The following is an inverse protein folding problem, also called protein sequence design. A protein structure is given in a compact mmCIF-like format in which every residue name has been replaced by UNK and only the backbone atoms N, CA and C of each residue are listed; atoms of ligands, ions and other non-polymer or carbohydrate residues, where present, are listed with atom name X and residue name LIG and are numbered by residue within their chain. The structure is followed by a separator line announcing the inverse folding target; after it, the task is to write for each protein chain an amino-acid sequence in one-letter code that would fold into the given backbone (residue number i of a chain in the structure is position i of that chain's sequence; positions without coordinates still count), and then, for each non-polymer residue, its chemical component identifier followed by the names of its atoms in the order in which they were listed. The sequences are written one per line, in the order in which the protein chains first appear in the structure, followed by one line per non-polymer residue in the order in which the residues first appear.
data_IF_109628957012
#
_entry.id   IF_109628957012
#
_cell.length_a   1.000
_cell.length_b   1.000
_cell.length_c   1.000
_cell.angle_alpha   90.00
_cell.angle_beta   90.00
_cell.angle_gamma   90.00
#
_symmetry.space_group_name_H-M   'P 1'
#
loop_
_entity.id
_entity.type
_entity.pdbx_description
1 polymer ?
#
# COMPACT_ATOMS: atom_id res chain seq x y z
N UNK A 1 23.82 -22.45 21.39
CA UNK A 1 22.91 -21.14 21.55
C UNK A 1 21.42 -21.63 21.06
N UNK A 2 20.85 -22.12 22.65
CA UNK A 2 19.43 -21.09 22.20
C UNK A 2 18.39 -20.39 21.20
N UNK A 3 18.47 -20.18 20.63
CA UNK A 3 17.37 -19.69 19.78
C UNK A 3 16.94 -18.64 21.08
N UNK A 4 16.66 -17.03 20.15
CA UNK A 4 16.28 -16.46 21.65
C UNK A 4 14.67 -16.00 21.69
N UNK A 5 14.10 -17.21 22.73
CA UNK A 5 12.53 -17.12 22.88
C UNK A 5 11.77 -15.22 22.75
N UNK A 6 10.84 -15.57 21.60
CA UNK A 6 10.28 -14.76 20.94
C UNK A 6 8.80 -14.28 22.25
N UNK A 7 8.56 -12.98 22.95
CA UNK A 7 7.49 -13.15 23.87
C UNK A 7 6.22 -12.29 22.48
N UNK A 8 5.32 -12.85 21.86
CA UNK A 8 4.39 -11.53 21.58
C UNK A 8 3.71 -10.98 21.96
N UNK A 9 3.32 -9.50 21.94
CA UNK A 9 2.50 -8.55 22.49
C UNK A 9 1.72 -7.66 20.99
N UNK A 10 1.85 -7.44 20.55
CA UNK A 10 0.76 -6.88 19.30
C UNK A 10 1.05 -7.41 18.12
N UNK A 11 -0.36 -7.81 17.78
CA UNK A 11 -0.54 -8.09 16.17
C UNK A 11 -0.69 -7.10 15.33
N UNK A 12 0.29 -6.66 14.33
CA UNK A 12 0.04 -5.57 13.62
C UNK A 12 -0.48 -5.30 12.19
N UNK A 13 0.02 -6.66 11.51
CA UNK A 13 -0.78 -6.79 10.29
C UNK A 13 -1.06 -8.45 10.24
N UNK A 14 -2.22 -8.87 9.83
CA UNK A 14 -2.00 -10.57 8.93
C UNK A 14 -2.66 -10.30 7.68
N UNK A 15 -2.17 -10.95 6.83
CA UNK A 15 -2.35 -10.53 5.11
C UNK A 15 -2.28 -12.34 4.75
N UNK A 16 -2.65 -12.70 4.10
CA UNK A 16 -2.48 -14.38 3.14
C UNK A 16 -1.27 -14.93 3.18
N UNK A 17 -0.08 -14.46 2.77
CA UNK A 17 1.71 -14.27 2.65
C UNK A 17 1.91 -14.05 3.90
N UNK A 18 1.81 -13.66 4.81
CA UNK A 18 2.15 -13.11 6.64
C UNK A 18 1.41 -12.90 8.00
N UNK A 19 1.78 -13.06 9.12
CA UNK A 19 1.46 -11.88 9.86
C UNK A 19 2.61 -11.70 10.61
N UNK A 20 2.32 -10.76 10.87
CA UNK A 20 3.61 -9.30 11.60
C UNK A 20 2.93 -9.02 12.91
N UNK A 21 3.59 -9.49 13.95
CA UNK A 21 3.71 -9.52 15.35
C UNK A 21 5.28 -8.61 15.94
N UNK A 22 4.52 -7.77 17.37
CA UNK A 22 5.58 -7.15 18.16
C UNK A 22 5.28 -7.87 19.23
N UNK A 23 6.53 -7.78 20.13
CA UNK A 23 7.05 -8.25 21.05
C UNK A 23 8.35 -7.81 21.71
N UNK A 24 8.91 -8.83 22.52
CA UNK A 24 10.48 -8.72 23.01
C UNK A 24 10.93 -9.96 23.07
N UNK A 25 12.33 -10.09 23.35
CA UNK A 25 12.76 -11.21 23.92
C UNK A 25 12.68 -11.54 25.55
N UNK A 26 12.84 -12.95 25.64
CA UNK A 26 12.39 -13.47 27.10
C UNK A 26 13.60 -13.02 27.73
N UNK A 27 14.80 -13.20 27.42
CA UNK A 27 15.82 -12.57 28.15
C UNK A 27 15.76 -11.06 28.10
N UNK A 28 15.40 -10.13 27.53
CA UNK A 28 15.55 -9.02 27.31
C UNK A 28 14.30 -8.37 26.69
N UNK A 29 13.57 -7.93 28.08
CA UNK A 29 12.73 -7.25 27.69
C UNK A 29 12.39 -5.81 27.18
N UNK A 30 13.49 -5.25 27.24
CA UNK A 30 13.24 -3.88 26.68
C UNK A 30 14.06 -3.70 24.79
N UNK A 31 14.59 -4.72 24.94
CA UNK A 31 14.57 -5.12 23.43
C UNK A 31 13.34 -5.80 22.39
N UNK A 32 12.99 -4.89 22.04
CA UNK A 32 11.66 -4.93 20.94
C UNK A 32 12.03 -5.26 19.81
N UNK A 33 11.29 -6.59 19.53
CA UNK A 33 11.53 -7.20 18.01
C UNK A 33 10.12 -7.31 17.81
N UNK A 34 10.27 -7.40 15.97
CA UNK A 34 8.88 -7.73 14.99
C UNK A 34 9.09 -9.29 14.38
N UNK A 35 8.41 -10.15 14.96
CA UNK A 35 7.86 -11.44 14.18
C UNK A 35 7.06 -11.51 12.89
N UNK A 36 7.41 -11.38 11.78
CA UNK A 36 6.93 -12.17 10.44
C UNK A 36 6.75 -13.63 10.44
N UNK A 37 5.07 -13.95 11.09
CA UNK A 37 5.09 -15.14 11.00
C UNK A 37 4.41 -15.95 9.99
N UNK A 38 4.68 -17.30 9.30
CA UNK A 38 4.79 -18.24 7.92
C UNK A 38 4.34 -19.32 8.02
N UNK A 39 4.09 -19.44 9.64
CA UNK A 39 3.81 -21.22 9.68
C UNK A 39 2.01 -21.43 9.03
N UNK A 40 1.18 -20.20 9.89
CA UNK A 40 0.04 -20.47 9.64
C UNK A 40 -0.89 -19.70 8.55
N UNK A 41 -0.02 -19.81 7.73
CA UNK A 41 -0.16 -19.50 6.23
C UNK A 41 -1.09 -20.81 5.57
N UNK A 42 -2.54 -20.07 4.61
CA UNK A 42 -2.83 -21.23 3.43
C UNK A 42 -1.97 -22.12 2.57
N UNK A 43 -2.29 -23.50 2.62
CA UNK A 43 -1.53 -24.06 1.56
C UNK A 43 -0.96 -23.51 0.02
N UNK A 44 -1.99 -22.79 -0.07
CA UNK A 44 -1.94 -22.26 -1.98
C UNK A 44 -0.60 -21.22 -1.72
N UNK A 45 -0.68 -20.64 -0.74
CA UNK A 45 0.16 -19.08 -0.06
C UNK A 45 1.56 -19.55 0.30
N UNK A 46 2.02 -20.64 0.76
CA UNK A 46 2.77 -21.18 1.58
C UNK A 46 4.38 -20.80 0.39
N UNK A 47 4.25 -21.43 -0.62
CA UNK A 47 5.38 -21.65 -1.97
C UNK A 47 5.61 -20.15 -1.88
N UNK A 48 5.06 -19.32 -2.31
CA UNK A 48 5.22 -17.98 -2.61
C UNK A 48 5.52 -17.22 -1.51
N UNK A 49 4.72 -17.17 -0.49
CA UNK A 49 5.21 -16.88 0.94
C UNK A 49 6.97 -17.37 1.52
N UNK A 50 7.18 -18.26 1.47
CA UNK A 50 8.70 -18.78 1.91
C UNK A 50 9.46 -18.30 0.41
N UNK A 51 9.02 -17.85 -0.81
CA UNK A 51 9.97 -17.22 -1.50
C UNK A 51 10.08 -15.58 -1.86
N UNK A 52 9.26 -15.05 -0.86
CA UNK A 52 9.07 -13.70 -0.72
C UNK A 52 10.04 -13.45 0.41
N UNK A 53 10.05 -14.58 1.98
CA UNK A 53 10.38 -14.47 3.04
C UNK A 53 12.15 -14.63 2.69
N UNK A 54 12.50 -15.49 1.79
CA UNK A 54 13.68 -16.30 1.50
C UNK A 54 14.32 -14.45 0.64
N UNK A 55 13.89 -13.66 0.08
CA UNK A 55 13.85 -12.50 -0.37
C UNK A 55 14.39 -11.54 0.38
N UNK A 56 13.53 -11.37 1.40
CA UNK A 56 13.29 -10.37 2.21
C UNK A 56 14.66 -10.50 3.59
N UNK A 57 14.83 -12.35 3.69
CA UNK A 57 16.11 -12.72 4.36
C UNK A 57 17.10 -12.32 3.54
N UNK A 58 17.67 -12.93 2.77
CA UNK A 58 18.74 -12.20 1.96
C UNK A 58 19.43 -10.98 1.64
N UNK A 59 18.12 -9.66 1.41
CA UNK A 59 17.97 -8.13 1.99
C UNK A 59 19.10 -8.03 3.36
N UNK A 60 17.82 -8.55 4.38
CA UNK A 60 18.33 -8.10 5.60
C UNK A 60 19.63 -8.94 5.85
N UNK A 61 20.39 -9.62 5.75
CA UNK A 61 21.33 -10.43 5.87
C UNK A 61 22.57 -9.42 5.37
N UNK A 62 22.09 -9.13 4.32
CA UNK A 62 23.66 -8.34 3.70
C UNK A 62 23.38 -6.99 4.23
N UNK A 63 22.66 -6.25 4.73
CA UNK A 63 22.62 -5.02 5.23
C UNK A 63 22.63 -5.22 6.81
N UNK A 64 22.87 -6.45 7.57
CA UNK A 64 23.41 -6.48 8.80
C UNK A 64 24.80 -5.67 9.58
N UNK A 65 24.31 -4.66 10.17
CA UNK A 65 25.22 -3.99 11.11
C UNK A 65 25.43 -2.43 10.41
N UNK A 66 24.40 -2.05 9.20
CA UNK A 66 24.23 -0.62 8.78
C UNK A 66 23.36 -0.24 10.22
N UNK A 67 23.96 0.99 10.58
CA UNK A 67 23.03 1.59 11.11
C UNK A 67 21.92 2.51 10.32
N UNK A 68 20.91 2.01 10.94
CA UNK A 68 19.40 2.32 10.35
C UNK A 68 19.12 1.25 9.64
N UNK A 69 19.57 0.31 9.35
CA UNK A 69 18.51 -0.95 8.81
C UNK A 69 18.02 -1.78 9.77
N UNK A 70 17.55 -2.63 9.65
CA UNK A 70 16.55 -3.57 10.58
C UNK A 70 17.72 -4.77 10.78
N UNK A 71 17.81 -5.13 11.85
CA UNK A 71 18.78 -6.33 12.13
C UNK A 71 17.92 -7.92 12.23
N UNK A 72 18.66 -8.73 11.21
CA UNK A 72 18.03 -10.09 11.22
C UNK A 72 18.10 -10.56 12.49
N UNK A 73 17.60 -10.62 13.30
CA UNK A 73 17.89 -12.13 14.40
C UNK A 73 17.74 -13.58 14.36
N UNK A 74 16.35 -14.37 13.68
CA UNK A 74 16.23 -15.51 13.11
C UNK A 74 15.64 -15.37 11.93
N UNK A 75 16.07 -16.31 11.65
CA UNK A 75 14.74 -16.73 10.87
C UNK A 75 14.60 -18.82 10.41
N UNK A 76 13.44 -19.18 10.19
CA UNK A 76 13.14 -20.31 10.51
C UNK A 76 12.24 -20.73 10.43
N UNK A 77 11.11 -21.60 10.65
CA UNK A 77 10.17 -22.28 9.96
C UNK A 77 8.92 -21.38 10.73
N UNK A 78 9.11 -21.17 11.74
CA UNK A 78 8.03 -19.88 12.29
C UNK A 78 8.08 -18.47 11.38
N UNK A 79 9.03 -18.29 11.19
CA UNK A 79 9.20 -17.26 10.07
C UNK A 79 10.53 -15.83 9.99
N UNK A 80 10.38 -14.76 10.60
CA UNK A 80 11.74 -13.88 10.09
C UNK A 80 11.08 -13.13 11.33
N UNK A 81 11.80 -12.90 12.67
CA UNK A 81 12.47 -12.66 13.85
C UNK A 81 13.41 -11.69 13.13
N UNK A 82 12.93 -9.69 13.90
CA UNK A 82 14.06 -9.10 13.47
C UNK A 82 13.82 -7.50 14.34
N UNK A 83 14.65 -7.02 14.64
CA UNK A 83 15.13 -6.18 15.29
C UNK A 83 14.16 -4.86 15.20
N UNK A 84 13.08 -4.18 15.83
CA UNK A 84 12.57 -3.29 16.05
C UNK A 84 13.38 -1.85 15.65
N UNK A 85 12.92 -1.74 14.16
CA UNK A 85 13.44 0.30 13.94
C UNK A 85 12.62 1.23 14.86
N UNK A 86 13.41 1.77 15.54
CA UNK A 86 12.46 2.74 16.48
C UNK A 86 12.87 4.06 15.59
N UNK A 87 11.69 4.81 15.64
CA UNK A 87 11.82 6.11 15.32
C UNK A 87 10.13 6.51 14.24
N UNK A 88 9.70 7.61 13.89
CA UNK A 88 8.47 8.22 13.16
C UNK A 88 8.35 8.22 12.04
N UNK A 89 7.42 7.40 11.47
CA UNK A 89 7.33 7.77 9.76
C UNK A 89 7.32 9.52 9.47
N UNK A 90 7.78 9.70 8.20
CA UNK A 90 8.33 10.59 7.74
C UNK A 90 7.34 11.17 7.10
N UNK A 91 6.29 10.58 6.63
CA UNK A 91 4.41 11.55 7.36
C UNK A 91 4.15 12.02 8.20
N UNK A 92 4.69 11.65 9.36
CA UNK A 92 4.55 12.73 10.36
C UNK A 92 5.40 13.57 10.97
N UNK A 93 6.92 12.58 10.95
CA UNK A 93 8.37 13.55 11.09
C UNK A 93 8.73 14.53 10.44
N UNK A 94 8.36 14.62 8.89
CA UNK A 94 8.23 15.37 7.74
C UNK A 94 9.59 16.50 8.19
N UNK A 95 10.61 16.14 8.28
CA UNK A 95 12.22 16.19 8.34
C UNK A 95 12.40 17.52 7.39
N UNK A 96 12.64 18.92 8.30
CA UNK A 96 13.33 19.98 7.21
C UNK A 96 14.66 20.09 7.48
N UNK A 97 15.10 19.52 8.52
CA UNK A 97 16.48 19.27 8.42
C UNK A 97 17.59 18.74 7.61
N UNK A 98 18.74 19.26 7.24
CA UNK A 98 19.38 18.58 6.40
C UNK A 98 20.37 17.27 6.76
N UNK A 99 20.45 17.23 7.79
CA UNK A 99 20.75 16.37 8.78
C UNK A 99 20.57 15.04 8.39
N UNK A 100 18.88 15.46 8.73
CA UNK A 100 18.47 13.54 8.22
C UNK A 100 18.92 13.08 6.93
N UNK A 101 18.56 14.52 5.89
CA UNK A 101 18.42 14.02 4.49
C UNK A 101 20.42 13.46 3.93
N UNK A 102 21.00 14.09 4.79
CA UNK A 102 22.54 13.39 4.93
C UNK A 102 22.68 12.16 5.39
N UNK A 103 21.76 11.77 5.86
CA UNK A 103 21.94 10.76 6.85
C UNK A 103 21.74 9.54 5.91
N UNK A 104 19.89 9.57 5.32
CA UNK A 104 19.71 8.92 4.37
C UNK A 104 20.45 9.00 3.33
N UNK A 105 21.19 9.73 2.73
CA UNK A 105 22.55 9.00 1.77
C UNK A 105 23.30 8.71 2.04
N UNK A 106 23.45 8.73 3.41
CA UNK A 106 24.78 7.87 3.88
C UNK A 106 23.84 6.01 4.16
N UNK A 107 22.52 5.82 4.49
CA UNK A 107 22.39 4.57 4.38
C UNK A 107 22.16 4.18 3.02
N UNK A 108 21.64 4.63 2.00
CA UNK A 108 21.49 4.27 0.62
C UNK A 108 23.08 4.06 0.37
N UNK A 109 23.48 4.85 0.15
CA UNK A 109 25.48 4.66 -0.28
C UNK A 109 25.81 3.34 0.60
N UNK A 110 25.91 3.13 1.85
CA UNK A 110 26.10 1.56 2.12
C UNK A 110 25.31 0.57 1.99
N UNK A 111 24.22 0.72 1.73
CA UNK A 111 23.29 -0.61 1.16
C UNK A 111 23.56 -0.41 -0.21
N UNK A 112 23.74 0.38 -1.10
CA UNK A 112 24.90 -0.18 -2.53
C UNK A 112 25.78 -0.65 -2.33
N UNK A 113 26.77 -0.22 -1.63
CA UNK A 113 28.09 -0.89 -1.02
C UNK A 113 28.01 -2.17 -0.93
N UNK A 114 27.08 -2.40 -0.26
CA UNK A 114 26.27 -4.45 -0.26
C UNK A 114 25.74 -5.03 -1.38
N UNK A 115 25.72 -3.96 -2.39
CA UNK A 115 24.75 -5.00 -3.64
C UNK A 115 23.21 -4.57 -2.99
N UNK A 116 22.53 -4.33 -2.48
CA UNK A 116 21.52 -3.98 -2.18
C UNK A 116 20.68 -2.81 -2.48
N UNK A 117 19.39 -3.11 -3.39
CA UNK A 117 18.70 -1.64 -3.48
C UNK A 117 17.15 -2.39 -3.17
N UNK A 118 16.59 -1.13 -2.39
CA UNK A 118 15.33 -1.74 -1.44
C UNK A 118 14.20 -1.19 -2.25
N UNK A 119 14.15 -0.62 -3.13
CA UNK A 119 12.97 -0.54 -4.63
C UNK A 119 11.17 -0.31 -3.81
N UNK A 120 11.71 0.05 -3.03
CA UNK A 120 10.19 0.58 -2.10
C UNK A 120 10.11 1.44 -0.84
N UNK A 121 11.50 2.62 -1.12
CA UNK A 121 11.49 3.58 -0.47
C UNK A 121 10.60 5.00 -0.93
N UNK A 122 9.75 4.22 -1.92
CA UNK A 122 9.30 5.27 -2.63
C UNK A 122 8.05 6.17 -1.58
N UNK A 123 7.69 4.85 -0.33
CA UNK A 123 6.65 4.87 0.23
C UNK A 123 7.23 5.85 1.49
N UNK A 124 7.02 7.25 2.07
CA UNK A 124 7.26 7.82 2.91
C UNK A 124 7.23 6.91 4.42
N UNK A 125 6.15 5.97 4.40
CA UNK A 125 6.40 5.38 6.03
C UNK A 125 7.01 4.12 5.49
N UNK A 126 7.97 3.67 4.38
CA UNK A 126 9.03 2.75 4.80
C UNK A 126 10.50 3.75 5.29
N UNK A 127 10.22 5.22 4.89
CA UNK A 127 11.40 5.82 5.94
C UNK A 127 10.60 6.21 7.74
N UNK A 128 11.92 5.85 8.36
CA UNK A 128 11.84 6.93 9.54
C UNK A 128 12.76 7.29 10.04
N UNK A 129 12.69 8.79 10.97
CA UNK A 129 13.16 9.43 11.81
C UNK A 129 13.47 8.81 13.02
N UNK A 130 14.90 8.54 13.36
CA UNK A 130 14.95 7.56 14.48
C UNK A 130 14.96 9.32 15.71
N UNK A 131 14.99 8.83 17.08
CA UNK A 131 14.52 9.89 17.87
C UNK A 131 16.12 11.01 18.22
N UNK A 132 17.47 10.28 17.39
CA UNK A 132 18.48 11.24 17.53
C UNK A 132 18.59 11.92 16.16
N UNK A 133 17.34 11.95 15.19
CA UNK A 133 17.54 13.03 14.18
C UNK A 133 17.85 12.27 12.86
N UNK A 134 18.39 10.71 13.07
CA UNK A 134 19.11 10.28 11.74
C UNK A 134 18.10 9.48 11.03
N UNK A 135 18.38 8.77 9.95
CA UNK A 135 17.50 8.42 8.90
C UNK A 135 17.85 6.79 8.94
N UNK A 136 16.17 5.90 9.32
CA UNK A 136 16.00 4.54 9.37
C UNK A 136 15.19 4.27 8.12
N UNK A 137 15.26 2.92 7.39
CA UNK A 137 14.66 2.46 6.57
C UNK A 137 13.80 1.30 7.39
N UNK A 138 12.75 0.76 6.92
CA UNK A 138 11.87 -0.55 7.37
C UNK A 138 11.50 -1.29 5.76
N UNK A 139 11.16 -2.45 5.68
CA UNK A 139 10.40 -3.41 4.71
C UNK A 139 11.55 -3.74 3.76
N UNK A 140 12.07 -4.42 4.25
CA UNK A 140 13.01 -5.44 2.89
C UNK A 140 12.36 -6.54 2.12
N UNK A 141 11.04 -6.51 1.85
CA UNK A 141 10.57 -7.51 1.44
C UNK A 141 10.74 -7.33 -0.64
N UNK A 142 10.57 -6.38 -0.81
CA UNK A 142 11.07 -5.56 -2.26
C UNK A 142 12.39 -5.47 -2.81
N UNK A 143 13.37 -6.04 -1.42
CA UNK A 143 14.95 -5.78 -1.92
C UNK A 143 15.30 -6.52 -2.40
N UNK A 144 16.31 -6.25 -3.12
CA UNK A 144 17.11 -6.80 -4.32
C UNK A 144 18.23 -6.64 -4.02
N UNK A 145 19.15 -8.22 -3.80
CA UNK A 145 20.47 -8.14 -3.31
C UNK A 145 21.57 -8.44 -5.24
N UNK A 146 22.22 -8.26 -5.43
CA UNK A 146 22.88 -7.86 -6.64
C UNK A 146 24.20 -8.35 -6.63
N UNK A 147 24.48 -10.11 -7.30
CA UNK A 147 25.69 -10.21 -7.38
C UNK A 147 27.20 -9.37 -7.92
N UNK A 148 26.15 -8.48 -8.71
CA UNK A 148 26.89 -7.37 -10.06
C UNK A 148 26.75 -6.46 -10.41
N UNK A 149 27.11 -5.11 -10.09
CA UNK A 149 27.10 -3.83 -9.86
C UNK A 149 26.84 -3.50 -11.49
N UNK A 150 25.59 -4.29 -12.52
CA UNK A 150 25.22 -3.67 -13.49
C UNK A 150 24.35 -3.22 -14.13
N UNK A 151 23.84 -2.53 -15.25
CA UNK A 151 23.14 -1.25 -15.51
C UNK A 151 21.54 -1.26 -14.51
N UNK A 152 21.17 -2.93 -14.49
CA UNK A 152 19.70 -2.79 -13.79
C UNK A 152 19.91 -2.13 -12.19
N UNK A 153 21.56 -2.95 -11.97
CA UNK A 153 21.55 -2.58 -10.27
C UNK A 153 21.66 -0.83 -10.02
N UNK A 154 22.58 -0.07 -11.21
CA UNK A 154 23.28 0.71 -11.24
C UNK A 154 21.35 1.88 -11.66
N UNK A 155 20.71 1.57 -12.24
CA UNK A 155 19.13 2.29 -12.11
C UNK A 155 18.19 1.43 -11.11
N UNK A 156 18.20 0.66 -10.57
CA UNK A 156 17.27 0.97 -9.16
C UNK A 156 18.30 1.40 -8.36
N UNK A 157 19.69 1.18 -7.64
CA UNK A 157 20.05 2.43 -6.92
C UNK A 157 20.22 3.83 -7.22
N UNK A 158 19.56 4.64 -8.29
CA UNK A 158 19.45 5.67 -9.01
C UNK A 158 17.70 5.98 -8.44
N UNK A 159 17.32 4.93 -8.70
CA UNK A 159 15.67 4.95 -8.41
C UNK A 159 15.52 5.23 -7.16
N UNK A 160 16.09 4.37 -6.30
CA UNK A 160 16.26 4.39 -5.01
C UNK A 160 16.76 5.87 -4.22
N UNK A 161 17.50 6.33 -4.41
CA UNK A 161 17.91 7.91 -4.49
C UNK A 161 16.74 8.83 -5.00
N UNK A 162 16.50 8.61 -6.36
CA UNK A 162 15.47 9.58 -6.27
C UNK A 162 14.40 9.36 -5.66
N UNK A 163 13.87 8.37 -5.18
CA UNK A 163 12.55 8.66 -4.48
C UNK A 163 13.03 9.55 -2.90
N UNK A 164 14.31 9.16 -2.23
CA UNK A 164 14.86 9.95 -1.19
C UNK A 164 14.45 11.11 -2.04
N UNK A 165 15.26 11.92 -2.47
CA UNK A 165 14.75 13.48 -3.31
C UNK A 165 13.18 13.80 -3.36
N UNK A 166 12.36 13.02 -3.73
CA UNK A 166 11.06 13.55 -3.67
C UNK A 166 10.26 13.48 -2.38
N UNK A 167 10.60 12.94 -1.55
CA UNK A 167 10.51 13.30 -0.36
C UNK A 167 11.67 14.35 0.33
N UNK A 168 12.43 14.85 0.10
CA UNK A 168 13.05 16.07 0.54
C UNK A 168 12.27 16.85 -0.45
N UNK A 169 11.85 16.93 -1.69
CA UNK A 169 11.46 18.13 -2.06
C UNK A 169 10.15 18.30 -1.39
N UNK A 170 9.56 17.22 -0.94
CA UNK A 170 8.29 17.43 -0.23
C UNK A 170 8.11 18.19 1.54
N UNK A 171 9.06 17.85 1.85
CA UNK A 171 9.33 18.60 3.14
C UNK A 171 10.46 20.00 3.36
N UNK A 172 11.18 19.66 2.28
CA UNK A 172 12.68 20.42 2.36
C UNK A 172 12.66 21.10 1.60
N UNK A 173 12.12 21.15 0.81
CA UNK A 173 12.07 21.72 -0.45
C UNK A 173 13.13 22.63 -0.95
N UNK A 174 13.60 23.89 0.57
CA UNK A 174 14.61 24.81 0.20
C UNK A 174 16.04 24.21 0.48
N UNK A 175 15.80 22.89 0.69
CA UNK A 175 17.48 22.13 1.13
C UNK A 175 17.74 22.17 -0.45
N UNK A 176 16.98 21.65 -1.41
CA UNK A 176 17.37 20.77 -2.82
C UNK A 176 19.18 21.53 -3.57
N UNK A 177 19.66 20.83 -3.92
CA UNK A 177 20.84 21.50 -4.42
C UNK A 177 20.34 21.24 -5.89
N UNK A 178 20.90 22.16 -6.83
CA UNK A 178 20.81 22.08 -8.33
C UNK A 178 21.11 20.56 -9.01
N UNK A 179 22.08 19.86 -8.38
CA UNK A 179 22.18 18.71 -9.23
C UNK A 179 20.85 17.53 -8.63
N UNK A 180 20.65 17.56 -7.24
CA UNK A 180 19.37 17.19 -6.74
C UNK A 180 18.12 17.47 -7.59
N UNK A 181 17.73 18.45 -7.65
CA UNK A 181 16.73 19.25 -9.09
C UNK A 181 16.76 19.09 -10.39
N UNK A 182 18.10 18.71 -10.88
CA UNK A 182 18.04 18.06 -12.14
C UNK A 182 18.01 16.55 -12.21
N UNK A 183 18.12 16.11 -11.04
CA UNK A 183 18.31 14.84 -11.46
C UNK A 183 16.62 14.56 -11.02
N UNK A 184 15.47 15.25 -10.16
CA UNK A 184 14.68 15.27 -10.12
C UNK A 184 13.40 15.66 -11.65
N UNK A 185 14.25 16.44 -12.38
CA UNK A 185 13.91 16.85 -13.44
C UNK A 185 13.89 15.75 -14.90
N UNK A 186 15.11 14.84 -14.54
CA UNK A 186 15.41 14.02 -15.48
C UNK A 186 14.62 12.43 -15.28
N UNK A 187 13.39 12.06 -16.21
CA UNK A 187 12.78 10.93 -15.77
C UNK A 187 13.30 10.09 -15.94
N UNK A 188 13.29 8.49 -15.17
CA UNK A 188 14.06 7.52 -15.17
C UNK A 188 13.75 6.61 -16.64
N UNK A 189 15.34 6.48 -16.67
CA UNK A 189 15.02 5.43 -18.01
C UNK A 189 14.17 4.32 -18.18
N UNK A 190 13.96 3.69 -17.26
CA UNK A 190 13.24 2.18 -17.12
C UNK A 190 11.53 2.85 -17.18
N UNK A 191 11.29 4.28 -16.81
CA UNK A 191 9.71 4.68 -17.41
C UNK A 191 9.79 4.77 -18.57
N UNK A 192 10.61 5.48 -19.13
CA UNK A 192 11.00 5.09 -20.49
C UNK A 192 11.26 3.95 -21.34
N UNK A 193 11.79 3.10 -21.29
CA UNK A 193 11.76 2.05 -21.53
C UNK A 193 10.70 0.56 -21.32
N UNK A 194 10.01 0.92 -19.73
CA UNK A 194 9.37 0.62 -19.86
C UNK A 194 7.81 0.61 -20.52
N UNK A 195 7.77 2.19 -20.41
CA UNK A 195 6.67 2.50 -21.79
C UNK A 195 7.14 2.21 -23.11
N UNK A 196 8.27 1.49 -23.47
CA UNK A 196 8.40 1.40 -24.87
C UNK A 196 8.93 0.07 -25.41
N UNK A 197 8.73 -0.99 -24.03
CA UNK A 197 8.97 -2.41 -24.49
C UNK A 197 8.06 -3.32 -23.29
N UNK A 198 8.18 -2.33 -21.77
CA UNK A 198 7.44 -3.47 -20.94
C UNK A 198 6.08 -3.45 -21.34
N UNK A 199 5.40 -2.37 -21.60
CA UNK A 199 3.56 -1.98 -22.05
C UNK A 199 3.21 -2.91 -23.10
N UNK A 200 4.23 -3.63 -24.06
CA UNK A 200 4.09 -4.90 -25.01
C UNK A 200 3.73 -6.03 -24.74
N UNK A 201 5.42 -6.45 -23.93
CA UNK A 201 5.75 -7.80 -22.76
C UNK A 201 4.34 -8.21 -22.07
N UNK A 202 4.65 -7.29 -20.95
CA UNK A 202 3.24 -6.74 -20.31
C UNK A 202 1.80 -6.95 -20.74
N UNK A 203 1.22 -6.15 -21.76
CA UNK A 203 0.19 -6.75 -22.82
C UNK A 203 -0.16 -7.57 -23.47
N UNK A 204 1.31 -8.61 -23.60
CA UNK A 204 1.22 -10.14 -24.13
C UNK A 204 0.82 -10.86 -23.27
N UNK A 205 1.41 -10.91 -21.88
CA UNK A 205 1.42 -12.02 -20.61
C UNK A 205 0.31 -11.61 -19.89
N UNK A 206 -0.14 -10.12 -20.13
CA UNK A 206 -1.80 -9.94 -19.84
C UNK A 206 -2.71 -10.30 -20.84
N UNK A 207 -2.64 -10.69 -21.95
CA UNK A 207 -3.88 -10.96 -22.44
C UNK A 207 -3.77 -12.31 -22.58
N UNK A 208 -2.89 -13.14 -22.60
CA UNK A 208 -2.96 -14.57 -22.32
C UNK A 208 -3.02 -15.39 -20.57
N UNK A 209 -2.39 -14.82 -19.86
CA UNK A 209 -2.28 -15.09 -18.69
C UNK A 209 -2.84 -14.57 -17.13
N UNK A 210 -3.03 -13.42 -17.50
CA UNK A 210 -3.10 -12.96 -15.91
C UNK A 210 -4.16 -11.44 -16.60
N UNK A 211 -5.38 -11.36 -16.69
CA UNK A 211 -6.44 -10.24 -16.45
C UNK A 211 -6.59 -9.25 -15.96
N UNK A 212 -4.97 -8.47 -15.58
CA UNK A 212 -4.46 -6.98 -15.29
C UNK A 212 -4.92 -6.01 -15.96
N UNK A 213 -5.93 -5.78 -16.04
CA UNK A 213 -6.67 -4.09 -16.48
C UNK A 213 -5.83 -3.01 -15.85
N UNK A 214 -4.47 -2.37 -15.92
CA UNK A 214 -3.98 -0.75 -15.32
C UNK A 214 -5.53 -0.17 -15.39
N UNK A 215 -5.39 1.08 -15.16
CA UNK A 215 -6.74 1.84 -14.73
C UNK A 215 -6.80 3.02 -15.89
N UNK A 216 -6.20 2.35 -17.18
CA UNK A 216 -6.91 3.46 -18.19
C UNK A 216 -8.55 3.10 -18.66
N UNK A 217 -9.33 2.11 -18.11
CA UNK A 217 -10.65 1.87 -18.10
C UNK A 217 -11.84 1.81 -17.05
N UNK A 218 -10.80 3.51 -16.47
CA UNK A 218 -12.05 3.72 -14.97
C UNK A 218 -12.95 4.73 -15.44
N UNK A 219 -12.35 5.79 -16.20
CA UNK A 219 -13.25 6.55 -16.81
C UNK A 219 -14.42 6.25 -18.02
N UNK A 220 -13.92 5.30 -18.84
CA UNK A 220 -14.72 5.25 -19.50
C UNK A 220 -16.17 4.19 -19.05
N UNK A 221 -15.92 3.46 -17.93
CA UNK A 221 -17.17 2.66 -17.57
C UNK A 221 -17.81 3.85 -16.86
N UNK A 222 -17.72 4.70 -16.35
CA UNK A 222 -18.22 5.81 -15.38
C UNK A 222 -18.92 6.35 -16.60
N UNK A 223 -18.59 7.02 -17.80
CA UNK A 223 -19.06 7.58 -18.48
C UNK A 223 -20.14 7.03 -19.21
N UNK A 224 -20.02 5.69 -19.65
CA UNK A 224 -20.53 4.32 -20.47
C UNK A 224 -21.67 3.98 -19.38
N UNK A 225 -21.76 3.63 -18.66
CA UNK A 225 -22.95 2.88 -17.59
C UNK A 225 -23.58 4.53 -16.83
N UNK A 226 -22.92 5.18 -16.33
CA UNK A 226 -23.26 6.37 -15.08
C UNK A 226 -24.77 6.78 -15.83
N UNK A 227 -24.67 7.33 -17.04
CA UNK A 227 -25.96 7.76 -17.77
C UNK A 227 -27.41 6.78 -17.33
N UNK A 228 -26.91 5.24 -17.87
CA UNK A 228 -28.18 4.12 -17.78
C UNK A 228 -27.96 3.75 -16.50
N UNK A 229 -26.85 3.96 -15.25
CA UNK A 229 -27.85 3.96 -13.82
C UNK A 229 -29.09 5.37 -13.50
N UNK A 230 -28.26 6.80 -13.47
CA UNK A 230 -29.37 7.35 -13.56
C UNK A 230 -30.53 7.56 -13.85
N UNK A 231 -30.67 6.80 -15.41
CA UNK A 231 -31.93 6.33 -16.07
C UNK A 231 -32.66 5.52 -15.38
N UNK A 232 -31.61 4.49 -14.99
CA UNK A 232 -32.57 3.82 -14.06
C UNK A 232 -33.26 3.86 -12.69
N UNK A 233 -32.57 4.61 -12.01
CA UNK A 233 -32.80 5.27 -10.91
C UNK A 233 -33.90 6.33 -11.00
N UNK A 234 -34.02 7.05 -12.02
CA UNK A 234 -34.91 8.21 -12.70
C UNK A 234 -36.28 8.05 -11.08
N UNK A 235 -36.87 6.91 -12.00
CA UNK A 235 -38.03 6.74 -11.97
C UNK A 235 -38.75 5.57 -10.40
N UNK A 236 -37.24 6.02 -9.89
CA UNK A 236 -37.42 5.53 -8.50
C UNK A 236 -37.68 6.06 -7.01
N UNK A 237 -38.14 5.77 -6.00
CA UNK A 237 -37.77 6.61 -4.54
C UNK A 237 -36.48 6.79 -3.77
N UNK A 238 -35.65 7.53 -4.84
CA UNK A 238 -34.21 7.85 -4.54
C UNK A 238 -34.20 9.46 -4.55
N UNK A 239 -33.10 9.50 -3.63
CA UNK A 239 -32.99 10.79 -3.14
C UNK A 239 -31.61 11.21 -3.76
N UNK A 240 -30.78 10.61 -3.68
CA UNK A 240 -29.20 11.13 -4.58
C UNK A 240 -28.67 9.75 -4.75
N UNK A 241 -27.58 9.59 -5.52
CA UNK A 241 -27.08 8.48 -6.16
C UNK A 241 -25.07 8.95 -6.39
N UNK A 242 -24.15 7.76 -6.01
CA UNK A 242 -23.15 7.82 -6.33
C UNK A 242 -22.63 7.28 -7.51
N UNK A 243 -21.79 6.67 -8.22
CA UNK A 243 -20.89 6.08 -8.88
C UNK A 243 -19.54 6.25 -8.24
N UNK A 244 -19.23 5.03 -7.93
CA UNK A 244 -17.40 4.91 -7.67
C UNK A 244 -16.74 3.26 -8.01
N UNK A 245 -16.04 3.89 -8.80
CA UNK A 245 -14.69 2.76 -9.06
C UNK A 245 -14.27 1.65 -8.04
N UNK A 246 -14.00 0.57 -8.45
CA UNK A 246 -12.87 0.08 -7.38
C UNK A 246 -12.20 -1.15 -7.98
N UNK A 247 -11.05 -2.09 -7.48
CA UNK A 247 -10.65 -3.15 -8.81
C UNK A 247 -11.49 -4.17 -8.56
N UNK A 248 -11.27 -4.96 -9.60
CA UNK A 248 -12.09 -6.11 -9.30
C UNK A 248 -10.53 -7.38 -10.16
N UNK A 249 -10.08 -8.30 -8.73
CA UNK A 249 -8.64 -8.87 -9.48
C UNK A 249 -8.92 -9.56 -10.60
N UNK A 250 -8.62 -9.75 -11.83
CA UNK A 250 -8.70 -10.50 -12.75
C UNK A 250 -9.54 -9.94 -13.88
N UNK A 251 -10.21 -8.65 -13.87
CA UNK A 251 -11.83 -8.41 -14.47
C UNK A 251 -11.49 -7.01 -15.00
N UNK A 252 -10.55 -6.29 -14.48
CA UNK A 252 -10.27 -4.95 -14.65
C UNK A 252 -11.00 -4.27 -13.60
N UNK A 253 -11.84 -2.69 -13.95
CA UNK A 253 -12.35 -1.87 -13.16
C UNK A 253 -13.92 -1.97 -12.75
N UNK A 254 -14.34 -2.50 -11.77
CA UNK A 254 -16.20 -2.50 -11.18
C UNK A 254 -16.10 -1.41 -10.92
N UNK A 255 -18.00 -1.18 -11.10
CA UNK A 255 -18.55 -0.20 -10.28
C UNK A 255 -19.31 -0.50 -9.33
N UNK A 256 -19.29 0.20 -8.26
CA UNK A 256 -20.27 0.59 -6.97
C UNK A 256 -21.00 1.85 -6.45
N UNK A 257 -22.21 1.61 -6.68
CA UNK A 257 -23.34 2.67 -6.87
C UNK A 257 -23.91 2.50 -5.26
N UNK A 258 -23.90 3.64 -4.94
CA UNK A 258 -24.12 4.13 -3.31
C UNK A 258 -25.75 4.97 -3.62
N UNK A 259 -26.65 4.60 -3.20
CA UNK A 259 -28.15 5.27 -3.64
C UNK A 259 -28.48 5.64 -2.53
N UNK A 260 -28.90 6.88 -2.20
CA UNK A 260 -29.72 7.35 -0.99
C UNK A 260 -31.09 7.23 -1.01
N UNK A 261 -31.67 6.06 -0.70
CA UNK A 261 -32.89 5.25 -0.62
C UNK A 261 -33.54 4.92 0.53
N UNK A 262 -35.01 4.35 0.35
CA UNK A 262 -35.60 3.33 1.85
C UNK A 262 -35.61 2.32 1.25
N UNK A 263 -35.38 1.86 -0.24
CA UNK A 263 -35.83 0.80 -0.89
C UNK A 263 -34.30 -0.22 -0.06
N UNK A 264 -35.15 -2.02 -0.05
CA UNK A 264 -34.13 -2.47 0.06
C UNK A 264 -33.22 -3.04 -0.71
N UNK A 265 -32.14 -3.65 -0.52
CA UNK A 265 -31.38 -4.33 -1.02
C UNK A 265 -31.62 -5.17 -2.20
N UNK A 266 -32.26 -6.01 -2.07
CA UNK A 266 -32.80 -6.53 -3.37
C UNK A 266 -33.88 -5.45 -4.21
N UNK A 267 -34.28 -5.26 -3.24
CA UNK A 267 -35.61 -4.02 -4.35
C UNK A 267 -34.22 -2.95 -5.20
N UNK A 268 -33.09 -2.31 -4.63
CA UNK A 268 -32.65 -1.84 -5.63
C UNK A 268 -31.87 -2.57 -6.31
N UNK A 269 -31.18 -3.99 -6.25
CA UNK A 269 -31.13 -5.18 -6.63
C UNK A 269 -31.65 -5.51 -8.08
N UNK A 270 -32.98 -5.42 -8.07
CA UNK A 270 -33.84 -5.19 -9.41
C UNK A 270 -33.38 -4.45 -10.03
N UNK A 271 -33.20 -3.29 -9.46
CA UNK A 271 -33.44 -1.76 -10.63
C UNK A 271 -32.11 -1.77 -11.22
N UNK A 272 -30.97 -2.23 -10.67
CA UNK A 272 -29.58 -2.00 -11.43
C UNK A 272 -28.90 -3.89 -10.91
N UNK A 273 -29.24 -4.08 -11.64
CA UNK A 273 -28.48 -5.62 -12.02
C UNK A 273 -27.00 -5.38 -12.11
N UNK A 274 -26.37 -6.50 -12.44
CA UNK A 274 -24.66 -6.28 -12.01
C UNK A 274 -23.88 -5.89 -13.28
N UNK A 275 -24.91 -6.32 -14.42
CA UNK A 275 -24.20 -6.10 -15.73
C UNK A 275 -24.14 -4.32 -15.64
N UNK A 276 -25.11 -3.69 -14.81
CA UNK A 276 -24.74 -2.05 -14.77
C UNK A 276 -23.90 -1.49 -13.83
N UNK A 277 -24.00 -2.11 -12.56
CA UNK A 277 -23.48 -1.83 -11.51
C UNK A 277 -23.02 -3.51 -10.37
N UNK A 278 -21.65 -3.62 -10.57
CA UNK A 278 -21.32 -4.84 -9.90
C UNK A 278 -21.88 -4.57 -8.49
N UNK A 279 -21.94 -3.89 -7.70
CA UNK A 279 -22.04 -3.19 -6.68
C UNK A 279 -23.44 -2.50 -6.59
N UNK A 280 -23.93 -2.65 -5.76
CA UNK A 280 -24.66 -1.52 -5.30
C UNK A 280 -25.58 -1.63 -3.70
N UNK A 281 -25.54 -0.56 -3.46
CA UNK A 281 -25.88 -0.22 -1.27
C UNK A 281 -26.78 1.01 -1.18
N UNK A 282 -27.78 0.54 -0.99
CA UNK A 282 -28.77 1.56 -0.18
C UNK A 282 -28.77 2.45 0.69
N UNK A 283 -28.98 3.43 0.86
CA UNK A 283 -27.99 4.41 2.16
C UNK A 283 -29.04 4.91 2.39
N UNK A 284 -29.33 5.04 4.15
CA UNK A 284 -30.39 6.40 4.66
C UNK A 284 -30.06 7.42 3.87
N UNK A 285 -28.76 7.87 4.24
CA UNK A 285 -28.48 9.37 3.70
C UNK A 285 -26.72 9.30 2.94
N UNK A 286 -26.46 9.48 2.48
CA UNK A 286 -24.86 9.79 2.10
C UNK A 286 -24.62 10.93 2.27
N UNK A 287 -23.24 11.04 2.77
CA UNK A 287 -22.12 11.61 3.74
C UNK A 287 -22.05 13.27 2.72
N UNK A 288 -22.16 13.88 3.04
CA UNK A 288 -22.04 15.38 2.58
C UNK A 288 -21.04 16.32 3.54
N UNK A 289 -20.80 17.17 2.99
CA UNK A 289 -19.64 18.10 3.37
C UNK A 289 -20.43 19.02 4.30
N UNK A 290 -19.59 20.23 4.43
CA UNK A 290 -20.53 21.59 5.09
C UNK A 290 -20.72 22.68 4.27
N UNK A 291 -21.02 21.88 2.71
CA UNK A 291 -21.13 22.67 1.98
C UNK A 291 -22.69 22.22 1.09
N UNK A 292 -23.09 21.21 1.70
CA UNK A 292 -23.68 20.07 1.66
C UNK A 292 -23.41 19.17 0.38
N UNK A 293 -22.63 18.80 -0.26
CA UNK A 293 -22.16 17.88 -1.91
C UNK A 293 -21.75 16.93 -1.07
N UNK A 294 -22.30 15.87 -1.85
CA UNK A 294 -21.94 14.55 -1.79
C UNK A 294 -20.59 14.27 -1.46
N UNK A 295 -20.07 13.54 -0.68
CA UNK A 295 -18.50 13.18 -0.08
C UNK A 295 -17.96 12.12 -1.16
N UNK A 296 -17.87 12.03 -2.29
CA UNK A 296 -17.55 11.05 -3.43
C UNK A 296 -15.96 11.07 -3.06
N UNK A 297 -15.36 11.39 -2.38
CA UNK A 297 -14.07 11.16 -2.07
C UNK A 297 -13.86 9.79 -0.35
N UNK A 298 -15.11 10.05 0.23
CA UNK A 298 -15.61 8.96 1.12
C UNK A 298 -15.77 7.48 0.66
N UNK A 299 -17.28 8.57 -0.25
CA UNK A 299 -17.91 6.94 -1.46
C UNK A 299 -16.78 5.66 -2.01
N UNK A 300 -15.69 6.49 -2.48
CA UNK A 300 -14.45 6.21 -3.50
C UNK A 300 -13.33 5.56 -2.34
N UNK A 301 -13.30 5.58 -1.65
CA UNK A 301 -12.43 5.17 -0.85
C UNK A 301 -12.95 3.42 -0.07
N UNK A 302 -14.47 3.95 0.45
CA UNK A 302 -15.30 2.68 1.01
C UNK A 302 -15.14 1.81 -0.59
N UNK A 303 -15.41 2.13 -1.55
CA UNK A 303 -15.44 1.46 -2.65
C UNK A 303 -14.45 0.34 -2.98
N UNK A 304 -13.41 1.35 -2.53
CA UNK A 304 -11.77 0.93 -2.75
C UNK A 304 -11.06 -0.26 -1.55
N UNK A 305 -11.89 -0.16 -0.39
CA UNK A 305 -11.50 -0.81 0.62
C UNK A 305 -10.67 -0.31 1.42
N UNK A 306 -10.08 0.77 1.49
CA UNK A 306 -9.24 1.39 1.71
C UNK A 306 -9.23 2.30 3.18
N UNK A 307 -9.46 0.79 4.50
CA UNK A 307 -9.65 1.01 5.62
C UNK A 307 -8.95 2.33 6.51
N UNK A 308 -7.65 1.98 6.19
CA UNK A 308 -6.59 3.20 6.49
C UNK A 308 -6.92 4.76 6.80
N UNK A 309 -7.54 5.00 5.44
CA UNK A 309 -7.24 6.16 4.88
C UNK A 309 -9.34 6.90 4.90
N UNK A 310 -10.05 5.62 5.16
CA UNK A 310 -11.39 5.92 6.03
C UNK A 310 -11.24 6.28 7.66
N UNK A 311 -10.19 5.38 8.28
CA UNK A 311 -10.23 5.92 9.86
C UNK A 311 -9.16 7.17 9.85
N UNK A 312 -8.31 8.01 9.06
CA UNK A 312 -8.00 8.83 8.49
C UNK A 312 -8.86 9.76 8.65
N UNK A 313 -10.13 10.07 7.65
CA UNK A 313 -10.81 10.82 7.45
C UNK A 313 -11.78 10.92 8.01
N UNK A 314 -11.97 9.60 9.51
CA UNK A 314 -12.82 9.65 10.38
C UNK A 314 -12.10 10.52 11.42
N UNK A 315 -11.20 10.37 11.84
CA UNK A 315 -10.18 11.08 12.55
C UNK A 315 -10.03 12.60 12.23
N UNK A 316 -10.34 12.83 11.29
CA UNK A 316 -10.47 14.71 10.76
C UNK A 316 -11.42 15.27 10.48
N UNK A 317 -12.59 14.43 10.77
CA UNK A 317 -14.25 14.41 10.71
C UNK A 317 -15.20 13.91 11.52
N UNK A 318 -15.35 13.90 12.72
CA UNK A 318 -15.42 12.92 13.94
C UNK A 318 -17.29 13.26 13.61
N UNK A 319 -17.31 14.32 13.17
CA UNK A 319 -19.02 14.41 12.93
C UNK A 319 -19.43 13.34 11.67
N UNK A 320 -18.43 12.87 10.94
CA UNK A 320 -19.29 11.84 9.65
C UNK A 320 -18.83 10.40 10.55
N UNK A 321 -18.73 10.27 11.70
CA UNK A 321 -18.64 8.91 11.96
C UNK A 321 -19.71 7.89 11.94
N UNK A 322 -21.36 8.76 12.72
CA UNK A 322 -22.06 7.73 12.25
C UNK A 322 -22.59 7.33 10.83
N UNK A 323 -22.51 8.03 10.15
CA UNK A 323 -22.25 8.12 8.63
C UNK A 323 -21.64 7.03 7.81
N UNK A 324 -20.14 6.96 8.18
CA UNK A 324 -19.29 6.36 7.85
C UNK A 324 -19.54 4.65 8.28
N UNK A 325 -19.90 4.59 10.10
CA UNK A 325 -20.08 3.33 10.51
C UNK A 325 -21.66 2.63 10.01
N UNK A 326 -22.37 3.37 9.33
CA UNK A 326 -23.53 2.82 8.69
C UNK A 326 -23.22 2.67 7.35
N UNK A 327 -22.40 3.15 6.35
CA UNK A 327 -21.88 2.73 5.17
C UNK A 327 -21.32 1.38 5.73
N UNK A 328 -20.35 1.46 6.63
CA UNK A 328 -19.53 0.39 6.75
C UNK A 328 -20.02 -0.97 6.79
N UNK A 329 -21.08 -1.11 7.95
CA UNK A 329 -21.62 -1.78 8.46
C UNK A 329 -22.11 -2.78 7.14
N UNK A 330 -22.59 -1.86 6.34
CA UNK A 330 -23.54 -2.57 5.01
C UNK A 330 -22.80 -2.53 3.72
N UNK A 331 -21.49 -2.50 3.63
CA UNK A 331 -20.67 -2.57 2.63
C UNK A 331 -21.02 -3.96 1.76
N UNK A 332 -20.47 -3.94 0.58
CA UNK A 332 -21.07 -5.15 -0.23
C UNK A 332 -19.90 -5.75 -0.97
N UNK A 333 -18.19 -5.15 0.27
CA UNK A 333 -17.01 -4.96 0.14
C UNK A 333 -16.09 -6.02 1.16
N UNK A 334 -17.16 -6.24 1.57
CA UNK A 334 -16.91 -7.43 3.23
C UNK A 334 -15.52 -8.19 2.85
N UNK A 335 -15.40 -8.83 1.44
CA UNK A 335 -14.68 -9.87 1.07
C UNK A 335 -13.43 -9.42 -0.15
N UNK A 336 -12.02 -9.01 -0.13
CA UNK A 336 -11.40 -9.04 -1.10
C UNK A 336 -10.83 -10.54 -1.69
N UNK A 337 -12.20 -11.65 -1.21
CA UNK A 337 -11.59 -12.51 -1.81
C UNK A 337 -13.29 -13.18 -2.47
N UNK A 338 -13.63 -13.66 -3.48
CA UNK A 338 -14.78 -14.37 -3.81
C UNK A 338 -14.54 -15.86 -3.88
N UNK A 339 -14.98 -16.58 -2.47
CA UNK A 339 -14.91 -18.20 -2.65
C UNK A 339 -15.42 -18.54 -3.75
N UNK A 340 -14.99 -19.03 -4.93
CA UNK A 340 -15.67 -19.93 -5.59
C UNK A 340 -15.86 -20.88 -4.63
N UNK A 341 -17.27 -21.58 -4.74
CA UNK A 341 -17.48 -22.83 -4.53
C UNK A 341 -17.45 -24.30 -5.49
#
# INVERSE_FOLDING_TARGET
MTDPVFIPVTVLKRDPFSETISGHLAGAPDRRVALRKLDELPLWSRPMARLLARREVRGLRAVQGIEGCPELIRYDREGILRGWSEGTPLQLAKPADAAFYRDAKRLLREMRRRGVTHNDIAKPQNWLMRPDGGAAVIDFQLASVHRFRGPLFRTMAREDLRHLLKQKRAYAHHLLTPAERAMLARKALPTRIWMKTGKRLYNWITRDLFDWSDGEGTEDRIERNGPKIAAALKDQPVTAHHVATYALPGRGTGLYTFVETAMSQEALRAVLPESLSEKVQPVVQLPRDEAGKVRGDLLSLIAANRLDEIETLRLRHPALSPQIDALMANRQNLTDRILKR
#
